data_IF_329482019050
#
_entry.id   IF_329482019050
#
_cell.length_a   1.000
_cell.length_b   1.000
_cell.length_c   1.000
_cell.angle_alpha   90.00
_cell.angle_beta   90.00
_cell.angle_gamma   90.00
#
_symmetry.space_group_name_H-M   'P 1'
#
loop_
_entity.id
_entity.type
_entity.pdbx_description
1 polymer ?
#
# COMPACT_ATOMS: atom_id res chain seq x y z
N UNK A 1 12.46 49.47 -8.68
CA UNK A 1 11.71 48.27 -9.31
C UNK A 1 11.80 47.49 -8.49
N UNK A 2 11.52 46.51 -7.52
CA UNK A 2 11.26 45.44 -7.51
C UNK A 2 10.22 44.30 -8.26
N UNK A 3 11.19 42.96 -8.83
CA UNK A 3 10.02 42.28 -9.39
C UNK A 3 9.53 41.29 -8.52
N UNK A 4 8.11 40.72 -8.42
CA UNK A 4 7.53 40.29 -7.38
C UNK A 4 8.02 38.99 -7.48
N UNK A 5 8.94 38.20 -6.61
CA UNK A 5 8.83 36.83 -7.01
C UNK A 5 7.75 36.06 -6.54
N UNK A 6 7.62 35.28 -7.69
CA UNK A 6 6.40 34.19 -7.88
C UNK A 6 6.58 33.43 -6.85
N UNK A 7 5.27 32.77 -6.22
CA UNK A 7 5.06 32.18 -5.32
C UNK A 7 5.96 30.29 -5.43
N UNK A 8 6.53 30.01 -5.03
CA UNK A 8 7.09 28.64 -5.15
C UNK A 8 6.18 27.90 -4.56
N UNK A 9 5.34 27.35 -5.46
CA UNK A 9 4.36 26.07 -5.61
C UNK A 9 5.51 25.03 -5.01
N UNK A 10 5.29 24.81 -3.91
CA UNK A 10 6.12 23.36 -2.67
C UNK A 10 6.08 22.49 -3.78
N UNK A 11 6.78 21.38 -4.62
CA UNK A 11 6.72 19.94 -5.30
C UNK A 11 5.62 19.31 -4.59
N UNK A 12 4.77 19.48 -4.78
CA UNK A 12 4.04 17.81 -3.66
C UNK A 12 4.36 17.22 -3.75
N UNK A 13 4.87 16.28 -2.67
CA UNK A 13 5.73 15.52 -2.77
C UNK A 13 4.94 14.43 -2.07
N UNK A 14 4.87 13.40 -3.40
CA UNK A 14 4.02 11.99 -2.94
C UNK A 14 5.11 10.47 -2.51
N UNK A 15 4.68 11.06 -1.16
CA UNK A 15 6.06 9.81 -0.44
C UNK A 15 5.66 8.99 0.33
N UNK A 16 4.12 8.40 0.17
CA UNK A 16 2.91 7.50 0.21
C UNK A 16 2.79 6.63 -0.53
N UNK A 17 2.58 5.06 -1.20
CA UNK A 17 2.84 4.65 -2.10
C UNK A 17 1.69 3.54 -0.93
N UNK A 18 0.20 3.27 -2.00
CA UNK A 18 -0.65 2.34 -1.49
C UNK A 18 -0.87 1.94 -2.79
N UNK A 19 -0.91 0.06 -2.76
CA UNK A 19 -1.32 -0.90 -4.14
C UNK A 19 -2.52 -1.56 -3.26
N UNK A 20 -2.95 -1.53 -4.74
CA UNK A 20 -4.25 -2.96 -4.47
C UNK A 20 -4.23 -4.04 -5.43
N UNK A 21 -4.16 -4.98 -5.62
CA UNK A 21 -4.28 -5.99 -6.73
C UNK A 21 -5.34 -7.29 -5.90
N UNK A 22 -6.21 -7.58 -6.81
CA UNK A 22 -6.94 -8.56 -6.49
C UNK A 22 -7.32 -10.03 -7.68
N UNK A 23 -6.98 -9.52 -8.82
CA UNK A 23 -7.12 -10.33 -10.05
C UNK A 23 -6.33 -10.68 -10.84
N UNK A 24 -6.01 -12.53 -11.43
CA UNK A 24 -5.01 -13.03 -12.05
C UNK A 24 -4.17 -13.28 -11.03
N UNK A 25 -4.30 -14.54 -10.11
CA UNK A 25 -3.65 -14.57 -8.77
C UNK A 25 -1.98 -15.13 -9.20
N UNK A 26 -1.93 -15.24 -10.64
CA UNK A 26 0.46 -15.16 -10.97
C UNK A 26 0.19 -13.75 -11.26
N UNK A 27 -0.33 -13.12 -12.42
CA UNK A 27 -0.21 -11.60 -13.16
C UNK A 27 -0.01 -10.43 -12.28
N UNK A 28 -0.99 -10.75 -10.97
CA UNK A 28 -0.60 -9.92 -9.70
C UNK A 28 0.16 -9.89 -8.82
N UNK A 29 0.89 -11.23 -8.81
CA UNK A 29 2.05 -11.93 -7.95
C UNK A 29 3.44 -11.47 -8.88
N UNK A 30 3.13 -11.25 -10.30
CA UNK A 30 4.26 -11.02 -10.88
C UNK A 30 4.41 -9.81 -11.22
N UNK A 31 3.47 -8.96 -11.21
CA UNK A 31 3.49 -8.36 -11.34
C UNK A 31 4.16 -7.13 -10.22
N UNK A 32 3.93 -7.65 -8.70
CA UNK A 32 4.75 -7.15 -7.31
C UNK A 32 5.99 -7.05 -7.49
N UNK A 33 5.98 -8.70 -8.00
CA UNK A 33 7.50 -9.31 -8.20
C UNK A 33 8.48 -8.26 -8.92
N UNK A 34 7.82 -8.22 -9.85
CA UNK A 34 8.58 -7.21 -10.81
C UNK A 34 8.57 -5.39 -10.78
N UNK A 35 7.57 -5.32 -10.00
CA UNK A 35 7.71 -3.78 -9.01
C UNK A 35 8.65 -3.77 -8.34
N UNK A 36 8.32 -4.95 -7.04
CA UNK A 36 9.66 -4.67 -5.88
C UNK A 36 11.03 -5.22 -6.64
N UNK A 37 11.40 -5.67 -7.32
CA UNK A 37 12.79 -5.93 -8.30
C UNK A 37 13.54 -4.42 -8.46
N UNK A 38 12.54 -3.78 -8.86
CA UNK A 38 13.01 -1.99 -9.53
C UNK A 38 13.28 -1.26 -8.50
N UNK A 39 12.14 -1.53 -7.24
CA UNK A 39 12.41 -0.45 -6.19
C UNK A 39 14.07 -0.44 -5.72
N UNK A 40 14.99 0.38 -5.59
CA UNK A 40 16.18 0.51 -4.99
C UNK A 40 16.23 0.68 -3.76
N UNK A 41 17.55 0.41 -3.00
CA UNK A 41 17.62 -0.20 -1.05
C UNK A 41 17.23 1.31 -0.85
N UNK A 42 17.29 2.44 -1.40
CA UNK A 42 17.18 3.46 -0.53
C UNK A 42 15.93 4.06 -1.21
N UNK A 43 14.97 3.91 -1.62
CA UNK A 43 13.79 4.27 -1.96
C UNK A 43 13.09 4.64 -0.24
N UNK A 44 12.36 5.94 -0.92
CA UNK A 44 12.78 7.20 0.09
C UNK A 44 11.13 7.44 1.13
N UNK A 45 10.33 6.17 0.48
CA UNK A 45 8.80 6.18 0.70
C UNK A 45 8.03 4.53 1.20
N UNK A 46 7.72 4.75 2.00
CA UNK A 46 6.60 3.51 2.61
C UNK A 46 5.55 3.16 1.68
N UNK A 47 5.47 1.88 1.20
CA UNK A 47 4.73 0.86 0.37
C UNK A 47 3.61 0.11 1.16
N UNK A 48 2.32 -0.03 1.27
CA UNK A 48 1.43 -0.44 1.63
C UNK A 48 0.54 -0.95 0.69
N UNK A 49 0.33 -2.59 0.97
CA UNK A 49 -0.05 -3.86 -0.45
C UNK A 49 -1.24 -4.09 0.20
N UNK A 50 -2.33 -4.07 -0.12
CA UNK A 50 -3.32 -5.69 0.00
C UNK A 50 -3.93 -6.04 -1.32
N UNK A 51 -3.60 -7.48 -1.64
CA UNK A 51 -3.58 -8.54 -1.99
C UNK A 51 -4.40 -9.41 -1.84
N UNK A 52 -5.55 -9.68 -2.09
CA UNK A 52 -6.93 -10.31 -1.84
C UNK A 52 -6.13 -11.96 -2.73
N UNK A 53 -6.12 -12.80 -0.92
CA UNK A 53 -5.71 -14.01 -0.87
C UNK A 53 -6.41 -15.05 0.13
N UNK A 54 -6.72 -16.06 -0.26
CA UNK A 54 -7.22 -16.80 0.81
C UNK A 54 -7.25 -16.82 2.26
N UNK A 55 -8.48 -16.28 2.88
CA UNK A 55 -8.52 -16.01 4.40
C UNK A 55 -7.62 -16.88 5.00
N UNK A 56 -7.52 -18.07 4.55
CA UNK A 56 -7.20 -19.66 5.83
C UNK A 56 -6.16 -19.63 5.62
N UNK A 57 -5.12 -19.19 4.50
CA UNK A 57 -3.63 -20.02 4.56
C UNK A 57 -2.80 -18.63 4.90
N UNK A 58 -1.16 -18.72 5.50
CA UNK A 58 -0.60 -17.88 5.75
C UNK A 58 -0.07 -17.45 4.14
N UNK A 59 0.16 -16.39 4.11
CA UNK A 59 0.59 -15.28 2.75
C UNK A 59 1.89 -15.45 2.47
N UNK A 60 2.78 -16.39 1.90
CA UNK A 60 3.98 -16.38 1.36
C UNK A 60 4.61 -15.16 0.61
N UNK A 61 3.84 -14.21 0.51
CA UNK A 61 4.07 -12.94 0.05
C UNK A 61 5.30 -12.23 0.18
N UNK A 62 5.51 -11.89 1.68
CA UNK A 62 6.34 -10.86 2.19
C UNK A 62 7.77 -11.94 1.91
N UNK A 63 7.76 -13.34 1.76
CA UNK A 63 8.76 -13.83 1.65
C UNK A 63 9.57 -14.29 -0.26
N UNK A 64 8.46 -14.18 -0.87
CA UNK A 64 8.47 -14.31 -2.24
C UNK A 64 9.36 -12.83 -2.65
N UNK A 65 8.99 -11.12 -2.20
CA UNK A 65 9.48 -10.17 -1.96
C UNK A 65 10.51 -9.73 -1.91
N UNK A 66 11.14 -10.08 -0.62
CA UNK A 66 12.37 -10.36 -0.04
C UNK A 66 13.25 -10.76 -0.71
N UNK A 67 12.75 -12.09 -1.61
CA UNK A 67 13.66 -12.93 -2.43
C UNK A 67 14.10 -11.89 -3.25
N UNK A 68 13.29 -10.89 -3.79
CA UNK A 68 13.66 -10.15 -4.94
C UNK A 68 14.18 -8.56 -4.67
N UNK A 69 13.50 -8.16 -3.97
CA UNK A 69 13.22 -6.82 -3.76
C UNK A 69 15.08 -6.46 -2.66
N UNK A 70 15.37 -5.46 -2.87
CA UNK A 70 16.14 -4.73 -1.61
C UNK A 70 15.36 -4.22 -0.26
N UNK A 71 13.81 -3.93 -0.73
CA UNK A 71 13.40 -3.32 0.29
C UNK A 71 12.84 -4.39 1.11
N UNK A 72 12.85 -4.56 2.50
CA UNK A 72 12.15 -5.42 3.81
C UNK A 72 10.49 -5.73 3.25
N UNK A 73 10.16 -6.36 2.76
CA UNK A 73 8.31 -6.56 2.94
C UNK A 73 8.41 -7.67 4.01
N UNK A 74 7.12 -7.61 4.68
CA UNK A 74 6.53 -7.76 6.22
C UNK A 74 5.39 -7.60 6.16
N UNK A 75 4.32 -8.35 6.70
CA UNK A 75 3.39 -8.19 7.88
C UNK A 75 3.31 -7.51 8.77
N UNK A 76 2.90 -5.96 8.66
CA UNK A 76 2.85 -5.50 10.35
C UNK A 76 2.13 -5.54 10.99
N UNK A 77 3.13 -5.22 12.84
CA UNK A 77 2.29 -5.13 13.52
C UNK A 77 0.96 -3.99 13.30
N UNK A 78 0.12 -4.34 14.62
CA UNK A 78 -0.65 -3.55 14.95
C UNK A 78 -0.29 -2.38 15.72
N UNK A 79 -0.33 -0.49 15.38
CA UNK A 79 -0.07 0.48 16.00
C UNK A 79 1.63 0.56 15.34
N UNK A 80 2.08 -0.31 14.68
CA UNK A 80 3.86 0.12 14.12
C UNK A 80 3.80 1.55 13.50
N UNK A 81 5.08 2.12 14.03
CA UNK A 81 5.22 3.11 13.26
C UNK A 81 5.84 2.96 11.75
N UNK A 82 4.81 3.69 10.92
CA UNK A 82 4.94 3.35 9.79
C UNK A 82 6.98 4.09 9.33
N UNK A 83 7.29 3.21 8.57
CA UNK A 83 8.78 3.54 8.21
C UNK A 83 9.15 3.76 6.73
N UNK A 84 9.71 4.60 5.59
CA UNK A 84 10.07 4.54 4.61
C UNK A 84 11.17 3.35 4.22
N UNK A 85 11.15 3.03 3.28
CA UNK A 85 12.03 1.69 2.26
C UNK A 85 11.02 0.61 2.59
N UNK A 86 9.70 0.18 3.11
CA UNK A 86 8.84 -0.74 3.89
C UNK A 86 8.30 -0.98 3.15
N UNK A 87 8.00 -2.52 2.70
CA UNK A 87 6.76 -2.93 1.63
C UNK A 87 6.03 -3.60 3.04
N UNK A 88 5.07 -3.08 3.24
CA UNK A 88 3.82 -3.32 4.43
C UNK A 88 2.92 -4.07 3.68
N UNK A 89 2.64 -5.20 3.93
CA UNK A 89 1.92 -6.35 3.08
C UNK A 89 0.43 -6.68 3.94
N UNK A 90 -0.61 -6.55 3.73
CA UNK A 90 -1.72 -6.36 4.63
C UNK A 90 -1.65 -8.09 5.00
N UNK A 91 -1.96 -8.62 6.65
CA UNK A 91 -2.39 -10.31 6.62
C UNK A 91 -3.25 -10.58 6.06
N UNK A 92 -3.46 -11.81 5.86
CA UNK A 92 -5.33 -12.58 5.50
C UNK A 92 -5.42 -12.37 6.66
N UNK A 93 -7.19 -12.02 6.21
CA UNK A 93 -8.20 -12.00 6.79
C UNK A 93 -8.44 -10.53 8.13
N UNK A 94 -7.27 -9.38 7.16
CA UNK A 94 -6.80 -8.07 8.25
C UNK A 94 -6.83 -7.66 7.55
N UNK A 95 -8.08 -6.24 7.44
CA UNK A 95 -7.46 -4.95 7.04
C UNK A 95 -6.20 -4.12 7.58
N UNK A 96 -5.35 -3.85 6.91
CA UNK A 96 -4.60 -3.11 6.54
C UNK A 96 -5.23 -0.97 6.37
N UNK A 97 -5.09 -0.61 7.53
CA UNK A 97 -5.13 1.26 7.78
C UNK A 97 -4.22 1.72 7.92
N UNK A 98 -4.02 3.12 7.83
CA UNK A 98 -3.29 3.80 8.16
C UNK A 98 -3.65 5.12 9.17
N UNK A 99 -3.27 5.42 10.22
CA UNK A 99 -3.82 6.49 11.17
C UNK A 99 -2.67 7.20 11.81
N UNK A 100 -2.49 8.58 11.76
CA UNK A 100 -1.44 8.89 12.90
C UNK A 100 -0.15 8.96 12.75
N UNK A 101 0.37 8.43 11.38
CA UNK A 101 2.02 8.06 10.93
C UNK A 101 2.18 6.18 11.59
N UNK A 102 1.15 5.77 11.83
CA UNK A 102 0.96 4.11 12.25
C UNK A 102 0.44 3.35 11.39
N UNK A 103 0.31 2.14 11.16
CA UNK A 103 -0.14 1.08 10.58
C UNK A 103 -1.88 0.64 11.67
N UNK A 104 -2.52 0.25 11.70
CA UNK A 104 -3.31 -0.63 12.09
C UNK A 104 -3.78 -1.83 11.09
N UNK A 105 -3.68 -2.91 11.93
CA UNK A 105 -3.99 -3.92 11.59
C UNK A 105 -5.31 -4.38 12.73
N UNK A 106 -6.26 -4.56 11.60
CA UNK A 106 -7.54 -4.98 12.56
C UNK A 106 -8.45 -6.23 11.90
N UNK A 107 -9.23 -6.97 12.36
CA UNK A 107 -10.54 -7.69 11.79
C UNK A 107 -11.66 -7.26 12.05
N UNK A 108 -11.64 -6.03 11.38
CA UNK A 108 -13.08 -5.17 11.28
C UNK A 108 -14.28 -5.92 10.15
N UNK A 109 -15.33 -5.28 10.24
CA UNK A 109 -16.48 -5.87 9.03
C UNK A 109 -15.61 -5.43 7.80
N UNK A 110 -16.05 -6.89 6.86
CA UNK A 110 -15.65 -7.11 5.79
C UNK A 110 -16.43 -5.94 4.68
N UNK A 111 -15.24 -5.21 4.05
CA UNK A 111 -15.69 -3.99 2.73
C UNK A 111 -15.89 -4.92 1.46
N UNK A 112 -17.35 -4.52 0.94
CA UNK A 112 -17.17 -5.17 -0.37
C UNK A 112 -17.16 -6.45 -0.46
N UNK A 113 -17.22 -7.05 0.66
CA UNK A 113 -17.53 -8.51 0.78
C UNK A 113 -15.70 -9.28 0.97
N UNK A 114 -14.66 -8.45 1.09
CA UNK A 114 -13.57 -8.38 0.82
C UNK A 114 -12.93 -8.41 2.55
N UNK A 115 -12.08 -8.92 2.58
CA UNK A 115 -10.65 -8.56 4.50
C UNK A 115 -9.63 -9.06 3.90
N UNK A 116 -8.33 -8.44 3.56
CA UNK A 116 -7.98 -7.13 3.42
C UNK A 116 -9.11 -6.11 2.70
N UNK A 117 -9.35 -5.42 2.18
CA UNK A 117 -10.28 -4.44 1.62
C UNK A 117 -9.31 -3.52 0.55
N UNK A 118 -9.11 -3.08 -0.47
CA UNK A 118 -8.65 -2.20 -0.84
C UNK A 118 -9.01 -0.50 -0.52
N UNK A 119 -10.26 -0.48 -0.86
CA UNK A 119 -10.72 0.31 -0.44
C UNK A 119 -10.51 1.28 0.85
N UNK A 120 -10.43 0.16 2.08
CA UNK A 120 -10.19 0.52 2.85
C UNK A 120 -8.80 0.68 3.42
N UNK A 121 -7.96 0.25 2.58
CA UNK A 121 -6.64 0.70 2.54
C UNK A 121 -6.37 2.37 1.98
N UNK A 122 -6.90 2.27 0.51
CA UNK A 122 -6.92 4.11 -0.23
C UNK A 122 -7.61 4.79 0.69
N UNK A 123 -8.50 4.53 1.28
CA UNK A 123 -9.40 5.51 1.80
C UNK A 123 -8.98 6.19 3.17
N UNK A 124 -8.32 5.11 3.81
CA UNK A 124 -7.55 5.19 4.94
C UNK A 124 -5.99 6.41 5.17
N UNK A 125 -5.78 6.15 3.68
CA UNK A 125 -4.20 6.63 3.58
C UNK A 125 -4.84 8.20 3.02
N UNK A 126 -5.54 8.39 2.44
CA UNK A 126 -6.18 9.48 1.65
C UNK A 126 -6.42 10.44 2.66
N UNK A 127 -7.85 9.80 4.11
CA UNK A 127 -7.72 10.71 4.89
C UNK A 127 -6.14 11.11 5.83
N UNK A 128 -5.41 10.06 6.19
CA UNK A 128 -4.39 10.18 6.98
C UNK A 128 -3.08 11.21 6.21
N UNK A 129 -3.26 11.13 4.80
CA UNK A 129 -1.53 11.55 4.37
C UNK A 129 -2.26 12.41 3.21
N UNK A 130 -3.53 12.61 2.64
CA UNK A 130 -4.30 13.68 2.12
C UNK A 130 -3.25 13.53 0.28
N UNK A 131 -2.88 14.75 0.11
CA UNK A 131 -2.32 14.84 -1.40
C UNK A 131 -1.06 14.55 -1.35
N UNK A 132 -0.55 13.46 -0.66
CA UNK A 132 1.20 12.93 -0.26
C UNK A 132 0.54 11.25 -1.00
N UNK A 133 -0.48 11.15 -1.01
CA UNK A 133 -0.50 9.56 -1.28
C UNK A 133 -0.47 9.47 -3.19
N UNK A 134 0.08 8.21 -3.26
CA UNK A 134 0.16 7.79 -4.49
C UNK A 134 -0.73 6.42 -4.87
N UNK A 135 -1.93 6.43 -5.08
CA UNK A 135 -2.87 5.23 -5.23
C UNK A 135 -2.18 4.84 -6.76
N UNK A 136 -2.17 2.96 -6.79
CA UNK A 136 -1.89 2.12 -7.41
C UNK A 136 -2.77 1.31 -7.15
N UNK A 137 -3.56 0.97 -8.19
CA UNK A 137 -5.09 -0.15 -8.53
C UNK A 137 -4.22 -0.91 -9.70
N UNK A 138 -3.66 -2.21 -9.60
CA UNK A 138 -3.45 -3.04 -10.35
C UNK A 138 -4.92 -4.08 -10.56
N UNK A 139 -4.69 -5.07 -11.86
CA UNK A 139 -5.97 -5.60 -12.14
C UNK A 139 -6.36 -6.13 -11.11
N UNK A 140 -8.00 -6.44 -11.21
CA UNK A 140 -8.84 -6.84 -10.01
C UNK A 140 -10.46 -7.17 -11.01
N UNK A 141 -11.02 -8.26 -9.90
CA UNK A 141 -12.10 -8.43 -10.73
C UNK A 141 -13.19 -7.73 -9.65
N UNK A 142 -14.71 -7.19 -10.08
CA UNK A 142 -14.97 -5.98 -9.16
C UNK A 142 -14.85 -5.16 -8.95
N UNK A 143 -15.44 -3.97 -8.15
CA UNK A 143 -15.18 -2.61 -7.57
C UNK A 143 -14.04 -2.50 -6.32
N UNK A 144 -13.70 -3.18 -5.62
CA UNK A 144 -12.91 -3.27 -5.12
C UNK A 144 -11.66 -2.11 -4.89
N UNK A 145 -11.12 -1.11 -4.22
CA UNK A 145 -10.17 -0.20 -4.69
C UNK A 145 -10.62 0.77 -5.81
N UNK A 146 -12.03 0.82 -6.20
CA UNK A 146 -12.58 1.96 -7.14
C UNK A 146 -13.09 3.13 -6.16
N UNK A 147 -13.53 2.74 -5.39
CA UNK A 147 -13.88 4.09 -4.36
C UNK A 147 -13.16 4.52 -3.17
N UNK A 148 -11.90 4.42 -2.88
CA UNK A 148 -10.60 4.32 -2.20
C UNK A 148 -9.67 5.34 -2.86
N UNK A 149 -9.81 5.35 -4.24
CA UNK A 149 -9.20 5.79 -5.06
C UNK A 149 -9.24 7.50 -5.30
#
# INVERSE_FOLDING_TARGET
MATPSSPQIGRLRRDIVVLGASAGGVLALLALLALAKTLPADFAAPIFIVLHVAPNLPSLMPELLNAVSALPARHPHNGEVVRPGVIYLAPPDHHLLLEDDRVLVTRGSKENRLRPSIDALFRSAACTYGPRVLGVLLTGYLDDGASGL
#
